data_IF_109359025657
#
_entry.id   IF_109359025657
#
_cell.length_a   1.000
_cell.length_b   1.000
_cell.length_c   1.000
_cell.angle_alpha   90.00
_cell.angle_beta   90.00
_cell.angle_gamma   90.00
#
_symmetry.space_group_name_H-M   'P 1'
#
loop_
_entity.id
_entity.type
_entity.pdbx_description
1 polymer ?
#
# COMPACT_ATOMS: atom_id res chain seq x y z
N UNK A 1 13.29 -13.54 19.61
CA UNK A 1 12.61 -12.91 19.90
C UNK A 1 11.24 -12.46 18.36
N UNK A 2 10.03 -12.04 18.71
CA UNK A 2 9.10 -11.85 17.99
C UNK A 2 8.58 -10.79 17.01
N UNK A 3 8.45 -10.98 16.10
CA UNK A 3 8.58 -9.30 15.31
C UNK A 3 7.04 -8.73 15.66
N UNK A 4 7.17 -7.75 16.12
CA UNK A 4 5.69 -6.92 16.31
C UNK A 4 6.13 -5.85 15.11
N UNK A 5 4.80 -4.99 15.48
CA UNK A 5 4.96 -3.86 14.31
C UNK A 5 5.48 -2.62 14.74
N UNK A 6 5.84 -2.85 16.09
CA UNK A 6 6.78 -1.30 16.03
C UNK A 6 8.37 -1.90 15.80
N UNK A 7 8.81 -3.30 15.88
CA UNK A 7 9.97 -3.69 15.31
C UNK A 7 10.22 -3.74 13.69
N UNK A 8 8.69 -4.00 12.91
CA UNK A 8 8.92 -4.09 11.95
C UNK A 8 8.63 -2.46 11.38
N UNK A 9 8.57 -1.58 12.04
CA UNK A 9 8.72 -0.05 11.32
C UNK A 9 10.19 0.11 11.89
N UNK A 10 10.47 0.16 12.50
CA UNK A 10 12.14 0.34 13.21
C UNK A 10 13.07 0.04 12.24
N UNK A 11 12.79 -1.61 11.82
CA UNK A 11 13.90 -2.60 10.83
C UNK A 11 13.22 -1.81 9.91
N UNK A 12 12.66 -1.48 9.54
CA UNK A 12 12.32 -0.99 7.81
C UNK A 12 12.81 0.15 7.90
N UNK A 13 12.79 1.42 9.23
CA UNK A 13 13.57 2.82 9.21
C UNK A 13 15.52 2.29 8.59
N UNK A 14 15.77 1.49 9.27
CA UNK A 14 17.15 1.03 9.39
C UNK A 14 17.56 0.60 7.92
N UNK A 15 16.75 -0.42 7.89
CA UNK A 15 16.76 -0.57 6.19
C UNK A 15 16.85 -0.47 5.17
N UNK A 16 15.97 0.78 5.04
CA UNK A 16 15.42 1.95 4.31
C UNK A 16 17.52 3.01 4.08
N UNK A 17 17.66 2.67 5.12
CA UNK A 17 19.29 3.94 5.60
C UNK A 17 20.11 3.03 4.70
N UNK A 18 20.41 1.98 5.21
CA UNK A 18 21.34 0.72 4.76
C UNK A 18 21.26 0.51 2.98
N UNK A 19 19.57 0.22 2.93
CA UNK A 19 20.06 0.02 1.11
C UNK A 19 20.13 0.97 0.40
N UNK A 20 20.01 2.47 1.05
CA UNK A 20 20.14 3.81 0.02
C UNK A 20 21.42 3.71 -0.12
N UNK A 21 22.50 3.26 0.36
CA UNK A 21 23.79 2.93 0.06
C UNK A 21 24.74 2.03 -0.56
N UNK A 22 23.78 0.71 -0.49
CA UNK A 22 24.56 -0.41 -0.72
C UNK A 22 24.31 -0.46 -2.58
N UNK A 23 25.22 -0.98 -2.83
CA UNK A 23 25.68 -1.31 -4.43
C UNK A 23 25.16 -2.95 -4.66
N UNK A 24 24.29 -3.17 -5.43
CA UNK A 24 23.32 -4.31 -5.90
C UNK A 24 24.25 -4.38 -7.42
N UNK A 25 25.14 -5.17 -7.01
CA UNK A 25 25.39 -5.66 -9.02
C UNK A 25 24.43 -6.72 -9.93
N UNK A 26 23.42 -7.55 -8.72
CA UNK A 26 22.22 -8.27 -9.56
C UNK A 26 21.48 -7.28 -10.18
N UNK A 27 21.17 -6.10 -9.77
CA UNK A 27 20.09 -5.00 -10.05
C UNK A 27 20.90 -3.84 -11.60
N UNK A 28 21.69 -4.07 -11.89
CA UNK A 28 22.58 -3.48 -12.95
C UNK A 28 21.96 -3.73 -14.19
N UNK A 29 20.98 -2.84 -15.14
CA UNK A 29 20.71 -2.87 -16.35
C UNK A 29 18.94 -3.28 -16.02
N UNK A 30 18.69 -3.96 -14.47
CA UNK A 30 17.12 -4.07 -14.77
C UNK A 30 16.59 -3.06 -14.72
N UNK A 31 15.40 -3.19 -15.55
CA UNK A 31 14.38 -2.05 -15.30
C UNK A 31 13.01 -2.33 -15.57
N UNK A 32 12.40 -4.10 -14.72
CA UNK A 32 11.55 -4.31 -14.93
C UNK A 32 11.18 -4.01 -13.13
N UNK A 33 10.29 -3.12 -12.75
CA UNK A 33 10.04 -3.05 -11.80
C UNK A 33 9.61 -3.96 -10.80
N UNK A 34 8.55 -4.83 -11.33
CA UNK A 34 8.46 -6.23 -10.27
C UNK A 34 9.28 -6.91 -9.96
N UNK A 35 10.59 -6.97 -10.65
CA UNK A 35 11.97 -7.74 -10.57
C UNK A 35 12.83 -6.97 -9.18
N UNK A 36 12.92 -5.62 -9.19
CA UNK A 36 13.41 -5.03 -8.74
C UNK A 36 12.78 -4.94 -7.07
N UNK A 37 11.51 -4.96 -6.78
CA UNK A 37 10.51 -5.04 -6.02
C UNK A 37 10.54 -6.56 -5.36
N UNK A 38 10.01 -7.51 -6.05
CA UNK A 38 10.79 -8.72 -5.63
C UNK A 38 12.16 -8.93 -4.55
N UNK A 39 13.04 -8.30 -5.61
CA UNK A 39 14.32 -8.45 -5.24
C UNK A 39 14.31 -7.68 -3.58
N UNK A 40 13.84 -6.77 -3.54
CA UNK A 40 13.81 -5.65 -2.28
C UNK A 40 12.99 -6.32 -1.32
N UNK A 41 11.72 -6.80 -1.48
CA UNK A 41 10.70 -7.76 -0.79
C UNK A 41 11.71 -8.92 -0.22
N UNK A 42 12.42 -9.74 -0.63
CA UNK A 42 13.15 -10.76 -0.10
C UNK A 42 14.13 -10.49 0.41
N UNK A 43 15.30 -9.32 0.19
CA UNK A 43 15.82 -9.29 1.01
C UNK A 43 15.89 -8.52 2.19
N UNK A 44 14.55 -7.70 2.36
CA UNK A 44 14.18 -7.10 3.76
C UNK A 44 13.94 -8.25 4.83
N UNK A 45 12.93 -9.24 4.13
CA UNK A 45 12.18 -10.05 4.69
C UNK A 45 13.54 -11.40 5.29
N UNK A 46 14.69 -11.73 4.86
CA UNK A 46 15.65 -11.97 5.17
C UNK A 46 16.26 -11.09 5.87
N UNK A 47 16.78 -10.11 6.00
CA UNK A 47 16.99 -9.33 6.99
C UNK A 47 16.36 -9.65 8.28
N UNK A 48 15.03 -9.52 8.14
CA UNK A 48 14.19 -9.68 9.39
C UNK A 48 14.02 -11.00 9.87
N UNK A 49 14.27 -12.10 9.08
CA UNK A 49 14.07 -13.59 9.60
C UNK A 49 15.70 -14.08 10.18
N UNK A 50 16.97 -13.31 9.70
CA UNK A 50 17.89 -13.24 11.13
C UNK A 50 18.18 -12.81 12.35
N UNK A 51 16.72 -11.82 12.48
CA UNK A 51 16.57 -11.22 13.60
C UNK A 51 15.27 -11.52 14.85
N UNK A 52 14.35 -12.03 14.07
CA UNK A 52 13.27 -12.00 14.54
C UNK A 52 12.67 -13.43 14.12
N UNK A 53 11.77 -14.10 14.92
CA UNK A 53 10.40 -15.12 14.13
C UNK A 53 9.49 -14.95 14.30
N UNK A 54 8.91 -14.97 13.20
CA UNK A 54 7.42 -14.87 12.52
C UNK A 54 6.99 -15.23 11.24
N UNK A 55 5.89 -15.51 11.33
CA UNK A 55 5.12 -16.18 10.11
C UNK A 55 5.53 -15.53 8.74
N UNK A 56 6.39 -16.37 7.97
CA UNK A 56 6.45 -15.41 6.39
C UNK A 56 4.72 -15.90 5.87
N UNK A 57 4.64 -14.49 5.23
CA UNK A 57 3.18 -14.90 4.30
C UNK A 57 3.68 -15.64 3.30
N UNK A 58 3.00 -16.27 2.43
CA UNK A 58 2.90 -17.10 1.38
C UNK A 58 1.90 -16.77 0.49
N UNK A 59 2.29 -16.67 -0.99
CA UNK A 59 1.70 -16.06 -1.73
C UNK A 59 0.11 -16.37 -1.82
N UNK A 60 -0.04 -17.47 -1.07
CA UNK A 60 -1.69 -18.34 -1.04
C UNK A 60 -2.35 -17.12 -0.32
N UNK A 61 -2.10 -16.73 0.98
CA UNK A 61 -2.94 -15.60 1.89
C UNK A 61 -3.10 -14.81 1.41
N UNK A 62 -1.75 -13.91 0.82
CA UNK A 62 -1.79 -13.05 0.34
C UNK A 62 -0.88 -11.64 1.05
N UNK A 63 -0.65 -11.96 1.76
CA UNK A 63 0.15 -10.54 2.89
C UNK A 63 1.52 -11.34 3.51
N UNK A 64 2.52 -10.53 3.27
CA UNK A 64 3.78 -10.57 3.77
C UNK A 64 4.05 -11.08 5.38
N UNK A 65 3.15 -10.37 5.78
CA UNK A 65 3.77 -10.35 7.51
C UNK A 65 2.35 -10.70 7.78
N UNK A 66 1.63 -11.98 8.20
CA UNK A 66 0.40 -12.27 8.68
C UNK A 66 -0.37 -12.09 10.08
N UNK A 67 0.79 -12.42 10.84
CA UNK A 67 0.93 -12.03 12.18
C UNK A 67 0.42 -11.00 12.92
N UNK A 68 1.10 -9.55 11.72
CA UNK A 68 1.20 -8.32 12.03
C UNK A 68 -0.08 -7.81 11.18
N UNK A 69 -0.52 -8.58 10.54
CA UNK A 69 -1.95 -8.20 9.15
C UNK A 69 -1.41 -6.84 8.66
N UNK A 70 -0.11 -7.21 8.11
CA UNK A 70 0.35 -6.07 7.43
C UNK A 70 0.76 -6.51 5.73
N UNK A 71 0.84 -6.52 4.59
CA UNK A 71 1.48 -6.59 3.33
C UNK A 71 2.76 -5.66 3.30
N UNK A 72 3.75 -6.10 2.80
CA UNK A 72 4.68 -5.51 1.77
C UNK A 72 4.75 -5.00 1.15
N UNK A 73 5.03 -3.77 0.44
CA UNK A 73 4.84 -3.16 -1.23
C UNK A 73 6.21 -2.19 -1.45
N UNK A 74 6.69 -2.61 -2.28
CA UNK A 74 7.88 -2.06 -3.43
C UNK A 74 7.44 -1.40 -4.16
N UNK A 75 7.58 -0.10 -4.43
CA UNK A 75 7.26 0.41 -6.12
C UNK A 75 8.27 2.26 -5.90
N UNK A 76 8.71 2.59 -7.65
CA UNK A 76 8.99 2.97 -7.81
C UNK A 76 8.29 4.90 -7.75
N UNK A 77 9.58 5.46 -7.17
CA UNK A 77 8.85 6.82 -7.32
C UNK A 77 8.42 7.67 -8.69
N UNK A 78 8.79 6.48 -9.48
CA UNK A 78 8.51 7.43 -10.96
C UNK A 78 7.05 7.21 -11.57
N UNK A 79 6.62 5.75 -10.38
CA UNK A 79 5.08 5.78 -10.92
C UNK A 79 4.75 4.29 -9.87
N UNK A 80 4.23 5.25 -8.43
CA UNK A 80 4.35 4.26 -7.21
C UNK A 80 3.16 3.92 -7.11
N UNK A 81 3.05 2.86 -8.03
CA UNK A 81 2.11 1.81 -7.77
C UNK A 81 2.28 -0.08 -7.57
N UNK A 82 1.35 -0.50 -7.24
CA UNK A 82 1.42 -2.04 -7.55
C UNK A 82 0.16 -2.76 -7.84
N UNK A 83 0.58 -3.79 -8.07
CA UNK A 83 -0.78 -4.88 -8.08
C UNK A 83 -1.78 -5.51 -6.81
N UNK A 84 -2.62 -5.80 -6.66
CA UNK A 84 -3.55 -6.03 -6.04
C UNK A 84 -4.56 -6.96 -6.14
N UNK A 85 -4.84 -8.51 -5.90
CA UNK A 85 -5.92 -9.31 -6.37
C UNK A 85 -7.18 -8.58 -5.70
N UNK A 86 -7.93 -8.64 -6.54
CA UNK A 86 -9.45 -8.17 -6.28
C UNK A 86 -10.43 -9.59 -5.75
N UNK A 87 -10.74 -8.77 -4.58
CA UNK A 87 -11.64 -9.58 -3.67
C UNK A 87 -13.22 -9.39 -3.20
N UNK A 88 -13.26 -7.80 -3.28
CA UNK A 88 -14.41 -7.31 -3.31
C UNK A 88 -15.00 -5.61 -3.41
N UNK A 89 -15.53 -5.20 -3.97
CA UNK A 89 -16.23 -3.47 -4.12
C UNK A 89 -15.57 -2.89 -2.48
N UNK A 90 -16.69 -3.75 -1.67
CA UNK A 90 -16.55 -3.46 -0.26
C UNK A 90 -15.04 -2.99 0.18
N UNK A 91 -14.03 -3.66 -0.42
CA UNK A 91 -12.54 -2.94 0.04
C UNK A 91 -12.27 -1.48 -0.40
N UNK A 92 -12.47 -1.15 -1.28
CA UNK A 92 -12.79 0.08 -2.53
C UNK A 92 -13.22 0.89 -1.08
N UNK A 93 -14.13 0.82 -0.13
CA UNK A 93 -15.28 1.79 0.56
C UNK A 93 -14.05 1.47 2.17
N UNK A 94 -13.91 0.47 2.97
CA UNK A 94 -13.83 -0.24 4.29
C UNK A 94 -11.84 -0.49 3.67
N UNK A 95 -11.51 -0.01 2.98
CA UNK A 95 -9.95 -0.71 2.77
C UNK A 95 -10.25 -2.28 3.04
N UNK A 96 -8.61 -2.57 2.71
CA UNK A 96 -8.10 -3.87 2.05
C UNK A 96 -8.65 -4.76 3.57
N UNK A 97 -8.28 -4.64 4.68
CA UNK A 97 -8.13 -5.52 5.88
C UNK A 97 -7.35 -5.72 6.77
N UNK A 98 -6.39 -5.32 5.82
CA UNK A 98 -4.94 -4.97 6.37
C UNK A 98 -3.82 -3.91 6.06
N UNK A 99 -3.02 -3.76 7.21
CA UNK A 99 -2.11 -2.42 6.64
C UNK A 99 -1.40 -2.92 5.57
N UNK A 100 -0.68 -1.61 5.25
CA UNK A 100 0.73 -1.57 4.30
C UNK A 100 1.82 -1.12 4.02
N UNK A 101 2.60 -1.43 4.36
CA UNK A 101 4.44 -0.90 4.52
C UNK A 101 5.16 -0.92 3.36
N UNK A 102 5.03 0.43 3.02
CA UNK A 102 5.24 0.69 1.49
C UNK A 102 7.00 1.00 1.51
N UNK A 103 7.91 0.59 1.15
CA UNK A 103 9.06 1.25 0.21
C UNK A 103 8.73 1.83 -1.12
N UNK A 104 9.25 2.81 -1.26
CA UNK A 104 9.26 3.99 -2.32
C UNK A 104 11.12 4.04 -3.10
N UNK A 105 10.76 3.81 -4.28
CA UNK A 105 13.05 3.71 -4.42
C UNK A 105 13.27 4.12 -5.65
N UNK A 106 14.20 5.31 -6.22
CA UNK A 106 14.46 5.55 -6.79
C UNK A 106 16.00 4.59 -7.35
N UNK A 107 15.54 4.19 -8.70
CA UNK A 107 17.00 3.41 -9.08
C UNK A 107 17.94 4.22 -9.86
N UNK A 108 18.87 3.85 -9.46
CA UNK A 108 20.65 4.80 -10.30
C UNK A 108 21.24 3.46 -10.43
N UNK A 109 21.74 3.71 -11.71
CA UNK A 109 22.79 2.87 -12.36
C UNK A 109 24.53 2.82 -12.12
N UNK A 110 25.35 2.78 -12.13
CA UNK A 110 26.83 3.15 -12.34
C UNK A 110 27.22 2.40 -13.20
N UNK A 111 27.36 2.61 -14.55
CA UNK A 111 28.28 1.50 -16.07
C UNK A 111 29.85 1.30 -15.25
N UNK A 112 30.30 2.70 -14.34
CA UNK A 112 31.99 2.15 -14.35
C UNK A 112 31.87 0.62 -13.45
N UNK A 113 31.24 0.52 -12.04
CA UNK A 113 31.06 -0.29 -11.61
C UNK A 113 30.12 -1.54 -11.48
N UNK A 114 29.45 -1.28 -12.50
CA UNK A 114 28.25 -2.46 -13.11
C UNK A 114 27.79 -2.81 -12.20
N UNK A 115 27.09 -1.78 -11.20
CA UNK A 115 25.83 -2.36 -10.19
C UNK A 115 24.69 -0.87 -10.35
N UNK A 116 23.72 -1.49 -9.56
CA UNK A 116 22.77 -0.11 -9.66
C UNK A 116 22.40 0.21 -8.02
N UNK A 117 21.92 1.00 -7.41
CA UNK A 117 21.65 1.39 -6.05
C UNK A 117 19.62 1.61 -6.29
N UNK A 118 19.44 1.40 -5.19
CA UNK A 118 18.36 1.91 -4.52
C UNK A 118 18.29 2.59 -3.56
N UNK A 119 17.73 3.67 -3.91
CA UNK A 119 17.98 5.18 -3.33
C UNK A 119 16.20 5.20 -2.73
N UNK A 120 16.12 4.70 -1.29
CA UNK A 120 15.13 4.92 -0.50
C UNK A 120 14.45 5.98 -0.33
N UNK A 121 13.52 6.88 -0.90
CA UNK A 121 13.06 8.30 -0.81
C UNK A 121 12.32 8.11 0.63
N UNK A 122 11.66 7.38 0.27
CA UNK A 122 10.39 6.84 1.37
C UNK A 122 10.00 5.49 1.73
N UNK A 123 9.79 5.60 3.17
CA UNK A 123 9.25 3.94 4.06
C UNK A 123 7.86 4.75 4.58
N UNK A 124 6.74 4.05 4.38
CA UNK A 124 5.60 4.59 4.74
C UNK A 124 4.79 3.16 5.13
N UNK A 125 3.94 3.51 6.65
CA UNK A 125 3.03 1.99 6.89
C UNK A 125 1.77 3.09 7.05
N UNK A 126 0.83 2.55 6.39
CA UNK A 126 -0.06 2.63 6.40
C UNK A 126 -1.55 1.87 7.00
N UNK A 127 -2.17 2.17 8.03
CA UNK A 127 -2.84 1.68 8.93
C UNK A 127 -4.08 0.63 8.03
N UNK A 128 -4.40 -0.14 8.16
CA UNK A 128 -5.77 -1.18 7.82
C UNK A 128 -6.99 0.14 7.81
N UNK A 129 -7.35 0.67 8.16
CA UNK A 129 -9.05 1.66 8.03
C UNK A 129 -8.50 2.30 7.01
N UNK A 130 -7.26 3.11 6.48
CA UNK A 130 -6.70 4.17 5.59
C UNK A 130 -6.38 3.73 4.64
N UNK A 131 -6.44 2.20 4.10
CA UNK A 131 -6.36 1.55 2.79
C UNK A 131 -7.71 1.76 2.05
N UNK A 132 -8.52 1.92 2.11
CA UNK A 132 -9.57 2.15 1.00
C UNK A 132 -9.70 3.02 -0.26
N UNK A 133 -9.89 3.37 -0.99
CA UNK A 133 -10.14 4.69 -2.29
C UNK A 133 -10.64 5.94 -1.76
N UNK A 134 -9.60 7.02 -1.39
CA UNK A 134 -9.67 8.07 -1.22
C UNK A 134 -11.26 8.91 -1.81
N UNK A 135 -10.99 8.59 -3.57
CA UNK A 135 -12.08 9.44 -4.24
C UNK A 135 -13.35 8.35 -3.63
N UNK A 136 -13.37 7.23 -3.80
CA UNK A 136 -15.02 6.82 -3.56
C UNK A 136 -15.09 7.28 -2.02
N UNK A 137 -14.49 7.40 -1.32
CA UNK A 137 -14.73 7.75 0.28
C UNK A 137 -14.99 8.80 0.40
N UNK A 138 -14.48 9.88 -0.21
CA UNK A 138 -14.80 11.05 -0.35
C UNK A 138 -15.86 11.37 -0.91
N UNK A 139 -16.13 11.08 -1.93
CA UNK A 139 -17.46 11.27 -2.54
C UNK A 139 -18.54 10.86 -1.97
N UNK A 140 -18.71 9.12 -1.26
CA UNK A 140 -19.64 8.70 -0.14
C UNK A 140 -20.06 9.76 0.63
N UNK A 141 -18.76 10.37 1.52
CA UNK A 141 -18.90 11.15 2.75
C UNK A 141 -19.85 12.47 2.46
N UNK A 142 -18.90 13.22 0.99
CA UNK A 142 -20.37 14.25 0.51
C UNK A 142 -21.87 13.85 -0.10
N UNK A 143 -22.22 12.68 -0.07
CA UNK A 143 -23.44 11.69 -0.29
C UNK A 143 -24.04 11.93 1.34
N UNK A 144 -23.48 11.46 2.23
CA UNK A 144 -23.78 11.31 3.51
C UNK A 144 -24.06 12.44 4.35
N UNK A 145 -23.10 13.71 3.74
CA UNK A 145 -22.99 15.25 4.36
C UNK A 145 -24.49 15.77 3.90
N UNK A 146 -25.09 15.36 2.65
CA UNK A 146 -26.06 16.36 2.32
C UNK A 146 -27.56 15.18 2.50
N UNK A 147 -27.24 14.41 3.42
CA UNK A 147 -28.22 13.29 3.90
C UNK A 147 -28.99 12.41 2.67
N UNK A 148 -27.88 11.82 1.68
CA UNK A 148 -28.25 10.84 0.72
C UNK A 148 -28.68 9.40 1.19
N UNK A 149 -30.10 8.91 0.30
CA UNK A 149 -30.33 8.09 0.18
C UNK A 149 -29.55 6.64 -0.25
N UNK A 150 -29.88 5.49 0.28
CA UNK A 150 -30.02 4.59 -0.63
C UNK A 150 -29.70 4.30 -2.27
N UNK A 151 -30.14 5.37 -2.30
CA UNK A 151 -30.28 5.08 -4.18
C UNK A 151 -29.38 6.02 -4.49
N UNK A 152 -28.97 6.85 -3.82
CA UNK A 152 -28.02 8.24 -4.07
C UNK A 152 -26.13 7.52 -4.35
N UNK A 153 -26.34 6.59 -2.90
CA UNK A 153 -25.53 5.60 -3.29
C UNK A 153 -24.83 4.98 -4.10
N UNK A 154 -26.22 4.11 -4.39
CA UNK A 154 -26.44 2.96 -5.72
C UNK A 154 -26.16 4.20 -6.72
N UNK A 155 -26.50 5.21 -7.34
CA UNK A 155 -26.42 5.99 -8.32
C UNK A 155 -24.53 6.19 -8.23
N UNK A 156 -23.71 6.83 -7.57
CA UNK A 156 -22.39 7.17 -7.30
C UNK A 156 -21.83 6.07 -7.54
N UNK A 157 -21.98 4.61 -7.58
CA UNK A 157 -21.67 3.22 -7.62
C UNK A 157 -21.32 3.22 -8.90
N UNK A 158 -22.45 3.19 -9.54
CA UNK A 158 -22.85 3.47 -11.43
C UNK A 158 -22.08 4.12 -11.73
N UNK A 159 -21.75 5.67 -11.49
CA UNK A 159 -21.36 6.24 -12.04
C UNK A 159 -19.93 6.68 -11.81
N UNK A 160 -19.50 6.16 -11.06
CA UNK A 160 -17.77 5.56 -10.66
C UNK A 160 -17.46 4.05 -11.17
N UNK A 161 -17.90 3.30 -11.80
CA UNK A 161 -18.09 2.06 -12.27
C UNK A 161 -17.82 1.25 -11.34
N UNK A 162 -17.68 1.33 -10.20
CA UNK A 162 -17.58 0.56 -9.33
C UNK A 162 -17.75 -1.28 -9.60
N UNK A 163 -17.27 -1.78 -9.49
CA UNK A 163 -17.42 -3.33 -10.08
C UNK A 163 -17.88 -3.85 -8.75
N UNK A 164 -19.55 -4.15 -8.79
CA UNK A 164 -20.29 -4.79 -7.86
C UNK A 164 -21.51 -4.76 -8.91
N UNK A 165 -22.07 -6.15 -7.84
CA UNK A 165 -23.47 -6.35 -9.17
C UNK A 165 -24.62 -5.79 -8.30
N UNK A 166 -26.09 -5.70 -8.76
CA UNK A 166 -27.19 -4.83 -8.08
C UNK A 166 -27.22 -5.02 -6.60
N UNK A 167 -27.45 -6.73 -6.40
CA UNK A 167 -27.08 -7.08 -4.64
C UNK A 167 -26.40 -6.27 -4.25
N UNK A 168 -25.03 -6.49 -4.13
CA UNK A 168 -23.86 -6.08 -3.68
C UNK A 168 -23.65 -4.68 -3.59
N UNK A 169 -24.25 -3.99 -4.27
CA UNK A 169 -24.64 -2.31 -4.78
C UNK A 169 -25.43 -1.95 -3.21
N UNK A 170 -26.41 -2.40 -3.09
CA UNK A 170 -27.27 -2.54 -2.13
C UNK A 170 -27.34 -2.64 -1.18
N UNK A 171 -26.80 -3.73 -0.59
CA UNK A 171 -25.98 -4.00 0.30
C UNK A 171 -24.77 -3.58 1.15
N UNK A 172 -24.29 -2.94 0.09
CA UNK A 172 -23.05 -2.29 -0.02
C UNK A 172 -23.44 -0.69 1.00
N UNK A 173 -24.58 0.00 -0.07
CA UNK A 173 -25.39 1.38 0.36
C UNK A 173 -25.63 1.39 1.66
N UNK A 174 -25.96 0.12 2.02
CA UNK A 174 -26.87 -0.04 3.43
C UNK A 174 -26.19 -0.24 4.53
N UNK A 175 -24.92 -0.86 4.14
CA UNK A 175 -23.90 -1.15 5.12
C UNK A 175 -23.18 0.76 5.01
N UNK A 176 -23.35 1.71 4.30
CA UNK A 176 -22.50 2.47 4.10
C UNK A 176 -23.90 3.44 5.09
N UNK A 177 -24.74 3.10 5.11
CA UNK A 177 -25.47 4.71 5.82
C UNK A 177 -25.56 4.35 7.26
N UNK A 178 -25.12 2.88 7.47
CA UNK A 178 -25.47 2.17 8.85
C UNK A 178 -23.48 2.55 9.35
N UNK A 179 -22.87 2.49 8.83
CA UNK A 179 -21.63 2.33 9.47
C UNK A 179 -21.03 3.77 8.16
N UNK A 180 -20.30 4.73 8.89
CA UNK A 180 -19.87 5.57 7.73
C UNK A 180 -18.71 5.36 7.77
N UNK A 181 -17.90 4.94 6.26
CA UNK A 181 -16.75 4.65 5.93
C UNK A 181 -15.78 5.60 6.77
N UNK A 182 -14.43 5.37 6.86
CA UNK A 182 -13.57 6.39 7.04
C UNK A 182 -12.76 6.70 6.07
N UNK A 183 -12.46 8.14 5.50
CA UNK A 183 -11.53 8.65 4.56
C UNK A 183 -10.37 7.62 4.40
N UNK A 184 -10.47 7.04 3.05
CA UNK A 184 -9.13 5.75 3.13
C UNK A 184 -7.87 7.11 2.22
N UNK A 185 -6.69 6.39 1.67
CA UNK A 185 -5.54 7.54 1.42
C UNK A 185 -5.31 6.70 -0.36
N UNK A 186 -5.51 5.76 -0.32
CA UNK A 186 -5.19 4.77 -1.61
C UNK A 186 -5.78 5.41 -2.80
N UNK A 187 -5.19 5.48 -4.19
CA UNK A 187 -6.25 5.51 -5.32
C UNK A 187 -6.14 4.07 -5.54
N UNK A 188 -7.08 3.37 -6.33
CA UNK A 188 -7.94 2.22 -6.25
C UNK A 188 -8.56 1.77 -8.13
N UNK A 189 -7.78 0.97 -9.34
CA UNK A 189 -8.15 1.25 -10.02
C UNK A 189 -9.90 0.33 -10.21
N UNK A 190 -10.67 0.55 -10.65
CA UNK A 190 -11.61 -0.38 -11.28
C UNK A 190 -10.87 -1.14 -12.19
N UNK A 191 -10.91 -2.68 -11.91
CA UNK A 191 -9.78 -3.71 -12.99
C UNK A 191 -10.30 -4.90 -12.48
N UNK A 192 -10.56 -5.78 -13.05
CA UNK A 192 -10.62 -7.64 -12.68
C UNK A 192 -9.29 -7.47 -11.97
N UNK A 193 -8.39 -7.11 -11.97
CA UNK A 193 -6.83 -7.00 -10.78
C UNK A 193 -6.64 -5.44 -10.33
N UNK A 194 -7.01 -4.88 -8.86
CA UNK A 194 -6.75 -3.52 -8.89
C UNK A 194 -4.82 -3.56 -8.91
N UNK A 195 -4.52 -1.95 -9.43
CA UNK A 195 -3.75 -1.35 -9.15
C UNK A 195 -4.20 -0.27 -7.92
N UNK A 196 -3.52 -0.17 -6.98
CA UNK A 196 -3.24 0.40 -5.82
C UNK A 196 -2.27 2.08 -5.94
N UNK A 197 -2.69 2.84 -6.05
CA UNK A 197 -2.17 3.84 -6.28
C UNK A 197 -1.20 4.40 -4.99
N UNK A 198 0.01 4.94 -4.84
CA UNK A 198 0.97 5.21 -3.34
C UNK A 198 0.80 6.73 -3.40
N UNK A 199 0.54 7.71 -4.55
CA UNK A 199 0.86 9.08 -4.67
C UNK A 199 0.69 9.93 -3.40
N UNK A 200 -0.60 9.65 -3.11
CA UNK A 200 -1.37 10.40 -1.55
C UNK A 200 -1.00 9.90 -0.32
N UNK A 201 -0.53 8.30 -0.29
CA UNK A 201 -0.27 8.08 1.35
C UNK A 201 1.35 8.43 1.16
N UNK A 202 1.80 8.98 -0.14
CA UNK A 202 3.61 9.37 0.17
C UNK A 202 3.40 11.08 0.78
N UNK A 203 2.66 11.38 0.09
CA UNK A 203 2.39 13.23 0.42
C UNK A 203 2.46 12.77 1.81
N UNK A 204 0.88 12.17 2.33
CA UNK A 204 0.24 12.34 3.42
C UNK A 204 0.80 12.13 4.51
N UNK A 205 2.20 10.86 4.34
CA UNK A 205 3.07 10.20 5.79
C UNK A 205 3.56 11.57 6.58
N UNK A 206 3.14 10.78 7.78
CA UNK A 206 3.35 11.99 8.72
C UNK A 206 2.49 13.25 9.27
N UNK A 207 1.39 13.57 8.42
CA UNK A 207 0.98 14.81 8.50
C UNK A 207 -0.90 14.00 8.07
N UNK A 208 -1.06 12.88 8.17
CA UNK A 208 -2.64 12.41 8.31
C UNK A 208 -2.61 11.30 9.14
N UNK A 209 -3.84 11.14 9.97
CA UNK A 209 -3.94 9.73 10.91
C UNK A 209 -3.83 8.64 9.99
N UNK A 210 -3.51 7.60 10.89
CA UNK A 210 -2.83 6.61 10.49
C UNK A 210 -2.39 6.53 9.22
N UNK A 211 -1.57 7.15 8.87
CA UNK A 211 -0.64 7.61 7.73
C UNK A 211 0.55 7.90 8.33
N UNK A 212 1.20 6.79 8.47
CA UNK A 212 3.25 6.86 9.06
C UNK A 212 4.48 6.45 8.24
N UNK A 213 4.90 8.36 8.41
CA UNK A 213 6.07 8.23 8.06
C UNK A 213 7.00 7.38 8.78
N UNK A 214 7.80 6.51 8.18
CA UNK A 214 9.04 5.50 8.73
C UNK A 214 10.27 6.12 8.64
N UNK A 215 10.63 6.37 7.14
CA UNK A 215 11.93 7.11 6.48
C UNK A 215 11.34 7.91 5.40
N UNK A 216 11.98 8.91 5.97
CA UNK A 216 12.08 10.03 5.01
C UNK A 216 13.67 10.05 4.62
N UNK A 217 14.29 10.32 3.01
CA UNK A 217 15.47 10.66 2.57
C UNK A 217 15.18 12.08 3.06
N UNK A 218 16.59 12.67 3.61
CA UNK A 218 17.07 13.77 3.52
C UNK A 218 17.08 14.51 2.38
N UNK A 219 16.15 15.78 2.07
CA UNK A 219 16.39 16.26 0.95
C UNK A 219 18.39 17.02 1.07
N UNK A 220 19.15 16.14 0.49
CA UNK A 220 20.28 16.54 0.12
C UNK A 220 20.13 17.77 -0.83
#
# INVERSE_FOLDING_TARGET
MVLTLMDLCREARDFSRQESVHNEPTLFGVTDGKAVGTYLEQKFRNYLLARYQFEVGNSARGIDFPSLNVDMKVTSARQPQSSCPFRSARQKVYGLGYGLIIFVYDKSDSPENRTARLNISSTIYVEPNKTADYQLTSSIAQVLDNDGSEANLIALFMDKNLPVDDIGARDLAREILINRPQIGCLTISNALQWRLQYTRAIEWAGNYDGVHAIYRAAFL
#
